data_IF_080328420772
#
_entry.id   IF_080328420772
#
_cell.length_a   1.000
_cell.length_b   1.000
_cell.length_c   1.000
_cell.angle_alpha   90.00
_cell.angle_beta   90.00
_cell.angle_gamma   90.00
#
_symmetry.space_group_name_H-M   'P 1'
#
loop_
_entity.id
_entity.type
_entity.pdbx_description
1 polymer ?
#
# COMPACT_ATOMS: atom_id res chain seq x y z
N UNK A 1 -12.41 -4.62 3.53
CA UNK A 1 -10.48 -3.68 3.52
C UNK A 1 -10.74 -2.77 3.31
N UNK A 2 -10.72 -1.37 3.81
CA UNK A 2 -10.25 0.18 3.75
C UNK A 2 -8.94 0.56 3.98
N UNK A 3 -8.39 0.31 2.40
CA UNK A 3 -7.30 0.25 1.91
C UNK A 3 -7.11 0.77 0.62
N UNK A 4 -5.85 1.12 0.48
CA UNK A 4 -5.36 1.84 -1.29
C UNK A 4 -5.23 0.57 -2.09
N UNK A 5 -4.84 -0.65 -1.79
CA UNK A 5 -4.84 -2.39 -2.39
C UNK A 5 -5.93 -2.17 -3.14
N UNK A 6 -7.23 -2.02 -2.53
CA UNK A 6 -8.52 -2.72 -3.48
C UNK A 6 -9.68 -1.85 -2.69
N UNK A 7 -10.17 -0.60 -3.33
CA UNK A 7 -11.36 -0.36 -3.26
C UNK A 7 -12.79 -1.14 -2.66
N UNK A 8 -13.07 -0.12 -1.50
CA UNK A 8 -13.76 -0.45 -0.90
C UNK A 8 -15.72 -0.74 -2.10
N UNK A 9 -16.26 -1.55 -2.30
CA UNK A 9 -17.37 -1.25 -3.09
C UNK A 9 -18.13 -0.64 -1.86
N UNK A 10 -18.07 0.09 -0.81
CA UNK A 10 -18.71 0.93 -0.25
C UNK A 10 -18.08 2.90 -0.44
N UNK A 11 -17.16 2.45 -0.77
CA UNK A 11 -16.10 3.51 -0.77
C UNK A 11 -16.28 4.93 -1.58
N UNK A 12 -16.48 6.22 -1.44
CA UNK A 12 -16.95 7.24 -2.61
C UNK A 12 -14.93 7.26 -3.54
N UNK A 13 -15.04 7.33 -4.50
CA UNK A 13 -14.28 7.09 -5.46
C UNK A 13 -13.12 8.65 -5.43
N UNK A 14 -13.65 9.60 -4.83
CA UNK A 14 -13.32 10.77 -4.28
C UNK A 14 -12.23 10.74 -3.07
N UNK A 15 -12.72 9.84 -2.36
CA UNK A 15 -11.66 9.03 -0.82
C UNK A 15 -10.84 8.48 -1.03
N UNK A 16 -11.07 7.40 -2.44
CA UNK A 16 -9.72 6.55 -2.65
C UNK A 16 -8.89 7.04 -3.46
N UNK A 17 -9.54 7.95 -4.00
CA UNK A 17 -7.96 8.41 -5.34
C UNK A 17 -7.35 10.07 -4.00
N UNK A 18 -8.45 10.19 -3.17
CA UNK A 18 -7.23 11.10 -2.34
C UNK A 18 -6.18 9.91 -1.55
N UNK A 19 -6.35 9.26 -1.10
CA UNK A 19 -6.01 8.20 -0.54
C UNK A 19 -4.64 7.30 -1.32
N UNK A 20 -5.27 7.45 -2.73
CA UNK A 20 -3.96 6.61 -3.62
C UNK A 20 -3.14 8.24 -3.49
N UNK A 21 -3.44 9.41 -3.52
CA UNK A 21 -2.36 10.55 -4.02
C UNK A 21 -1.55 10.47 -3.30
N UNK A 22 -2.22 10.33 -1.19
CA UNK A 22 -0.98 9.99 -0.53
C UNK A 22 -0.39 9.19 0.11
N UNK A 23 -0.07 8.74 -0.90
CA UNK A 23 0.79 7.37 -0.85
C UNK A 23 2.35 7.40 -1.59
N UNK A 24 3.73 7.54 -1.00
CA UNK A 24 4.77 7.73 -1.69
C UNK A 24 4.33 7.59 -3.41
N UNK A 25 4.31 6.23 -3.92
CA UNK A 25 4.23 5.92 -5.17
C UNK A 25 3.15 6.58 -5.78
N UNK A 26 1.83 7.36 -4.82
CA UNK A 26 1.15 7.78 -5.86
C UNK A 26 0.02 6.35 -6.46
N UNK A 27 0.22 5.36 -6.01
CA UNK A 27 -0.21 4.59 -6.89
C UNK A 27 -0.55 3.27 -5.41
N UNK A 28 -1.54 2.38 -5.56
CA UNK A 28 -1.92 1.05 -5.17
C UNK A 28 -1.58 0.15 -6.14
N UNK A 29 -1.01 -1.11 -5.46
CA UNK A 29 -0.86 -2.26 -6.31
C UNK A 29 -1.75 -2.42 -6.96
N UNK A 30 -1.30 -3.14 -8.37
CA UNK A 30 -2.18 -3.87 -9.32
C UNK A 30 -2.72 -5.35 -8.45
N UNK A 31 -3.55 -5.91 -9.08
CA UNK A 31 -4.46 -7.25 -8.69
C UNK A 31 -2.38 -8.03 -9.13
N UNK A 32 -2.90 -8.40 -9.99
CA UNK A 32 -1.51 -9.38 -10.58
C UNK A 32 -0.14 -9.24 -10.23
N UNK A 33 -0.07 -8.02 -9.40
CA UNK A 33 1.78 -7.94 -8.74
C UNK A 33 1.26 -8.95 -7.76
N UNK A 34 -0.08 -9.12 -6.50
CA UNK A 34 -0.07 -10.31 -5.32
C UNK A 34 0.60 -11.87 -6.09
N UNK A 35 0.33 -12.26 -7.37
CA UNK A 35 0.54 -13.27 -8.22
C UNK A 35 1.45 -13.21 -8.73
N UNK A 36 2.38 -12.32 -9.04
CA UNK A 36 3.65 -11.93 -9.43
C UNK A 36 4.92 -12.38 -8.23
N UNK A 37 4.49 -11.60 -6.92
CA UNK A 37 5.20 -11.60 -6.06
C UNK A 37 4.73 -13.02 -4.91
N UNK A 38 3.87 -14.19 -5.20
CA UNK A 38 3.65 -15.61 -5.15
C UNK A 38 4.91 -16.36 -5.74
N UNK A 39 4.41 -15.85 -6.82
CA UNK A 39 5.73 -16.88 -7.73
C UNK A 39 7.05 -16.50 -7.31
N UNK A 40 7.90 -15.15 -7.17
CA UNK A 40 8.56 -14.84 -7.11
C UNK A 40 9.53 -15.42 -5.94
N UNK A 41 8.33 -15.26 -4.44
CA UNK A 41 8.93 -16.23 -3.54
C UNK A 41 8.92 -17.62 -3.44
N UNK A 42 8.01 -18.09 -4.70
CA UNK A 42 7.80 -19.61 -4.88
C UNK A 42 9.13 -19.53 -5.55
N UNK A 43 9.65 -19.21 -6.49
CA UNK A 43 11.18 -19.51 -7.03
C UNK A 43 12.33 -19.29 -6.61
N UNK A 44 12.53 -18.40 -5.22
CA UNK A 44 13.41 -18.07 -4.75
C UNK A 44 13.64 -18.91 -3.55
N UNK A 45 14.22 -20.18 -3.85
CA UNK A 45 14.03 -20.98 -2.27
C UNK A 45 14.74 -20.68 -1.79
N UNK A 46 16.02 -19.79 -1.59
CA UNK A 46 16.61 -18.81 -0.53
C UNK A 46 16.26 -17.77 0.76
N UNK A 47 14.72 -17.60 -0.10
CA UNK A 47 14.23 -16.42 0.55
C UNK A 47 13.04 -16.87 2.03
N UNK A 48 13.65 -16.46 3.13
CA UNK A 48 12.79 -17.31 4.16
C UNK A 48 12.22 -16.30 5.10
N UNK A 49 11.14 -15.91 6.06
CA UNK A 49 10.95 -15.06 7.05
C UNK A 49 11.19 -13.69 6.86
N UNK A 50 11.13 -13.15 5.31
CA UNK A 50 10.69 -11.76 4.78
C UNK A 50 9.38 -11.56 4.41
N UNK A 51 8.92 -10.48 4.31
CA UNK A 51 7.59 -9.77 3.96
C UNK A 51 8.36 -8.76 2.79
N UNK A 52 6.78 -8.28 1.70
CA UNK A 52 7.15 -7.93 1.32
C UNK A 52 6.06 -7.10 1.25
N UNK A 53 5.96 -6.02 1.34
CA UNK A 53 4.70 -4.66 1.65
C UNK A 53 3.85 -4.21 0.01
N UNK A 54 2.96 -4.57 -0.45
CA UNK A 54 2.55 -4.00 -1.82
C UNK A 54 1.12 -3.19 -1.45
N UNK A 55 1.49 -2.36 -0.97
CA UNK A 55 1.10 -0.37 -0.53
C UNK A 55 1.21 0.66 -0.93
N UNK A 56 2.19 0.94 -2.20
CA UNK A 56 2.41 1.81 -2.72
C UNK A 56 3.51 2.96 -1.75
N UNK A 57 3.44 2.24 -0.69
CA UNK A 57 5.13 2.90 0.30
C UNK A 57 4.16 3.45 1.51
N UNK A 58 2.96 2.87 1.58
CA UNK A 58 1.82 3.05 2.73
C UNK A 58 2.40 3.21 3.89
N UNK A 59 3.03 2.24 4.52
CA UNK A 59 3.66 2.01 5.58
C UNK A 59 4.79 2.44 5.81
N UNK A 60 5.55 3.25 5.14
CA UNK A 60 6.82 3.91 5.13
C UNK A 60 6.51 5.67 5.42
N UNK A 61 5.29 6.42 5.18
CA UNK A 61 4.21 7.38 5.40
C UNK A 61 4.60 7.74 6.57
N UNK A 62 5.87 8.83 6.45
CA UNK A 62 5.98 9.30 8.09
C UNK A 62 5.55 10.65 7.96
N UNK A 63 4.83 11.27 6.93
CA UNK A 63 3.85 12.83 7.08
C UNK A 63 3.00 12.66 7.54
N UNK A 64 2.38 12.26 8.66
CA UNK A 64 1.25 12.40 9.39
C UNK A 64 1.04 13.53 9.95
N UNK A 65 -0.19 14.49 9.79
CA UNK A 65 0.36 15.45 10.89
C UNK A 65 0.49 15.33 12.29
N UNK A 66 0.35 14.29 12.98
CA UNK A 66 0.60 14.04 14.61
C UNK A 66 2.48 13.72 14.38
N UNK A 67 3.26 13.97 13.08
CA UNK A 67 4.70 14.05 13.02
C UNK A 67 5.47 15.28 12.61
N UNK A 68 4.22 15.53 12.38
CA UNK A 68 5.08 16.93 11.45
C UNK A 68 4.92 18.25 12.69
N UNK A 69 4.26 18.09 14.00
CA UNK A 69 4.36 19.26 15.27
C UNK A 69 3.34 20.08 14.64
N UNK A 70 2.00 19.89 14.22
CA UNK A 70 0.99 20.76 14.76
C UNK A 70 0.32 20.43 15.71
N UNK A 71 1.07 21.30 16.55
CA UNK A 71 0.27 21.19 18.14
C UNK A 71 -1.37 21.50 17.92
N UNK A 72 -2.32 20.79 18.69
CA UNK A 72 -3.03 21.57 19.24
C UNK A 72 -2.83 22.58 19.48
#
# INVERSE_FOLDING_TARGET
MRGPTLKNARQDDSDFDAQVAGLILRRGPELPEFGATIRYLWETRSVTGQMIALDGGQHLAWQTPDVTGMAE
#
